data_IF_614682966788
#
_entry.id   IF_614682966788
#
_cell.length_a   1.000
_cell.length_b   1.000
_cell.length_c   1.000
_cell.angle_alpha   90.00
_cell.angle_beta   90.00
_cell.angle_gamma   90.00
#
_symmetry.space_group_name_H-M   'P 1'
#
loop_
_entity.id
_entity.type
_entity.pdbx_description
1 polymer ?
#
# COMPACT_ATOMS: atom_id res chain seq x y z
N UNK A 1 2.43 -62.99 31.14
CA UNK A 1 1.18 -62.57 30.78
C UNK A 1 -0.12 -62.30 31.63
N UNK A 2 -0.26 -61.32 31.54
CA UNK A 2 -1.58 -61.00 32.93
C UNK A 2 -2.31 -59.25 32.19
N UNK A 3 -3.49 -59.22 32.08
CA UNK A 3 -4.07 -58.08 31.15
C UNK A 3 -4.66 -57.61 32.17
N UNK A 4 -4.25 -56.74 33.42
CA UNK A 4 -5.43 -56.16 34.29
C UNK A 4 -4.88 -54.94 35.70
N UNK A 5 -3.75 -54.21 34.38
CA UNK A 5 -3.95 -53.37 35.26
C UNK A 5 -3.89 -51.59 34.25
N UNK A 6 -4.96 -51.97 33.48
CA UNK A 6 -5.21 -50.99 32.41
C UNK A 6 -6.25 -49.72 32.67
N UNK A 7 -6.90 -49.94 33.81
CA UNK A 7 -8.29 -49.02 34.01
C UNK A 7 -7.73 -48.08 35.07
N UNK A 8 -7.10 -48.10 35.51
CA UNK A 8 -7.17 -46.87 37.00
C UNK A 8 -6.43 -45.35 36.42
N UNK A 9 -4.95 -45.28 35.71
CA UNK A 9 -4.66 -44.19 35.48
C UNK A 9 -5.23 -42.86 34.55
N UNK A 10 -6.49 -43.52 34.04
CA UNK A 10 -7.09 -42.79 33.10
C UNK A 10 -8.38 -41.40 33.40
N UNK A 11 -8.27 -41.01 34.83
CA UNK A 11 -8.86 -40.38 35.51
C UNK A 11 -7.99 -38.93 36.01
N UNK A 12 -6.60 -38.83 35.36
CA UNK A 12 -6.25 -36.95 35.27
C UNK A 12 -5.61 -36.65 33.77
N UNK A 13 -7.12 -37.07 33.23
CA UNK A 13 -7.07 -36.11 32.03
C UNK A 13 -8.39 -35.44 32.30
N UNK A 14 -8.38 -34.61 33.23
CA UNK A 14 -9.19 -33.51 33.60
C UNK A 14 -8.64 -32.53 32.67
N UNK A 15 -9.56 -32.81 31.56
CA UNK A 15 -9.76 -31.54 30.83
C UNK A 15 -10.05 -30.43 31.57
N UNK A 16 -9.03 -29.48 31.95
CA UNK A 16 -8.95 -28.10 32.45
C UNK A 16 -9.92 -27.09 31.28
N UNK A 17 -11.07 -27.35 31.47
CA UNK A 17 -12.16 -25.77 31.11
C UNK A 17 -11.30 -24.87 30.69
N UNK A 18 -11.12 -24.28 29.66
CA UNK A 18 -10.99 -22.85 29.86
C UNK A 18 -12.14 -21.86 30.75
N UNK A 19 -11.09 -21.38 31.64
CA UNK A 19 -11.61 -20.72 32.76
C UNK A 19 -11.83 -19.33 31.99
N UNK A 20 -12.91 -19.26 31.25
CA UNK A 20 -13.55 -18.19 30.70
C UNK A 20 -13.78 -17.07 31.37
N UNK A 21 -14.22 -17.08 32.79
CA UNK A 21 -14.49 -16.29 33.79
C UNK A 21 -13.29 -15.21 33.92
N UNK A 22 -12.12 -15.70 34.03
CA UNK A 22 -11.30 -13.99 33.80
C UNK A 22 -11.52 -13.70 32.67
N UNK A 23 -12.24 -11.99 32.97
CA UNK A 23 -12.56 -11.36 32.03
C UNK A 23 -11.55 -10.89 31.03
N UNK A 24 -12.30 -10.57 29.77
CA UNK A 24 -11.01 -10.04 28.80
C UNK A 24 -9.69 -9.12 29.38
N UNK A 25 -10.27 -8.33 30.30
CA UNK A 25 -9.08 -7.15 30.68
C UNK A 25 -8.03 -8.10 31.52
N UNK A 26 -8.15 -9.15 31.89
CA UNK A 26 -7.09 -10.16 33.02
C UNK A 26 -6.27 -11.00 31.96
N UNK A 27 -6.75 -10.78 30.69
CA UNK A 27 -5.89 -11.58 29.69
C UNK A 27 -4.65 -10.43 29.12
N UNK A 28 -5.12 -9.03 28.98
CA UNK A 28 -4.73 -8.19 28.42
C UNK A 28 -3.57 -7.78 29.30
N UNK A 29 -2.10 -8.25 28.48
CA UNK A 29 -0.91 -7.91 28.80
C UNK A 29 -0.27 -6.34 28.52
N UNK A 30 -0.77 -5.77 27.61
CA UNK A 30 -0.45 -4.73 27.10
C UNK A 30 -2.05 -3.94 26.22
N UNK A 31 -2.15 -2.73 26.06
CA UNK A 31 -3.03 -2.00 25.32
C UNK A 31 -2.89 -2.44 23.81
N UNK A 32 -2.03 -2.78 23.08
CA UNK A 32 -2.60 -3.08 22.20
C UNK A 32 -2.80 -4.50 21.85
N UNK A 33 -2.73 -5.84 23.01
CA UNK A 33 -3.89 -6.64 23.06
C UNK A 33 -5.00 -6.39 22.95
N UNK A 34 -5.71 -5.31 23.38
CA UNK A 34 -7.00 -4.78 23.37
C UNK A 34 -6.90 -3.96 22.41
N UNK A 35 -6.46 -3.02 21.54
CA UNK A 35 -6.04 -1.97 20.56
C UNK A 35 -5.16 -2.34 19.41
N UNK A 36 -5.52 -3.44 18.77
CA UNK A 36 -4.35 -3.85 18.15
C UNK A 36 -4.00 -2.54 16.98
N UNK A 37 -4.77 -1.59 16.66
CA UNK A 37 -4.37 -0.61 15.88
C UNK A 37 -3.21 0.32 16.40
N UNK A 38 -2.67 0.19 17.46
CA UNK A 38 -2.10 1.21 18.21
C UNK A 38 -0.39 0.24 17.79
N UNK A 39 -0.72 -0.71 17.70
CA UNK A 39 0.87 -0.90 16.73
C UNK A 39 1.51 -0.06 15.34
N UNK A 40 0.05 0.16 14.75
CA UNK A 40 0.53 1.21 13.41
C UNK A 40 1.01 2.87 14.23
N UNK A 41 1.15 3.21 15.16
CA UNK A 41 2.09 4.16 15.55
C UNK A 41 3.22 3.97 15.54
N UNK A 42 3.96 2.70 15.70
CA UNK A 42 5.61 2.61 15.74
C UNK A 42 5.89 2.98 13.87
N UNK A 43 5.37 2.77 12.90
CA UNK A 43 5.35 3.10 11.56
C UNK A 43 5.28 4.78 11.38
N UNK A 44 4.97 5.76 12.28
CA UNK A 44 5.63 6.96 12.37
C UNK A 44 7.05 6.87 12.41
N UNK A 45 7.65 6.27 13.01
CA UNK A 45 9.39 6.11 12.62
C UNK A 45 9.76 6.28 11.22
N UNK A 46 8.59 5.57 10.35
CA UNK A 46 9.27 5.42 8.78
C UNK A 46 8.84 6.75 7.96
N UNK A 47 7.66 7.69 8.12
CA UNK A 47 7.91 9.44 8.19
C UNK A 47 9.11 10.14 8.39
N UNK A 48 9.52 9.77 9.52
CA UNK A 48 10.92 10.21 10.14
C UNK A 48 12.41 10.27 9.36
N UNK A 49 12.12 8.86 8.66
CA UNK A 49 13.39 8.48 8.50
C UNK A 49 13.96 8.92 6.85
N UNK A 50 15.36 9.50 7.31
CA UNK A 50 15.29 9.67 5.65
C UNK A 50 15.97 8.90 4.47
N UNK A 51 16.24 8.08 4.73
CA UNK A 51 16.87 6.99 3.99
C UNK A 51 15.53 6.63 2.78
N UNK A 52 14.28 6.21 3.68
CA UNK A 52 13.27 5.85 3.22
C UNK A 52 12.28 7.44 2.35
N UNK A 53 12.29 8.49 2.98
CA UNK A 53 12.26 10.06 1.56
C UNK A 53 12.80 9.76 0.59
N UNK A 54 14.21 9.54 0.90
CA UNK A 54 15.40 10.04 -0.74
C UNK A 54 14.74 8.85 -1.27
N UNK A 55 14.76 7.80 -0.96
CA UNK A 55 14.28 6.45 -1.75
C UNK A 55 12.68 7.25 -2.55
N UNK A 56 11.92 7.50 -1.88
CA UNK A 56 10.85 7.82 -2.79
C UNK A 56 11.32 9.15 -3.28
N UNK A 57 11.69 10.48 -3.14
CA UNK A 57 12.31 11.14 -4.15
C UNK A 57 12.84 10.67 -5.64
N UNK A 58 13.80 10.04 -5.44
CA UNK A 58 14.40 9.17 -6.21
C UNK A 58 13.59 8.59 -6.89
N UNK A 59 12.55 7.76 -6.57
CA UNK A 59 11.37 7.39 -7.39
C UNK A 59 10.57 7.75 -8.03
N UNK A 60 9.99 9.31 -7.56
CA UNK A 60 9.21 10.44 -8.48
C UNK A 60 10.17 11.06 -9.17
N UNK A 61 11.70 11.26 -9.03
CA UNK A 61 12.67 11.75 -9.86
C UNK A 61 12.61 10.85 -10.89
N UNK A 62 12.34 9.62 -11.59
CA UNK A 62 12.44 8.98 -12.21
C UNK A 62 11.47 8.49 -12.86
N UNK A 63 10.31 8.06 -11.97
CA UNK A 63 8.65 8.21 -12.52
C UNK A 63 8.04 9.46 -13.10
N UNK A 64 8.34 11.14 -12.69
CA UNK A 64 7.88 12.05 -13.14
C UNK A 64 7.95 12.48 -14.52
N UNK A 65 9.61 12.69 -15.26
CA UNK A 65 9.73 12.73 -16.36
C UNK A 65 9.08 11.55 -17.80
N UNK A 66 9.09 10.30 -17.34
CA UNK A 66 8.72 9.53 -18.51
C UNK A 66 6.96 9.41 -18.49
N UNK A 67 5.99 9.73 -16.56
CA UNK A 67 4.91 9.89 -16.68
C UNK A 67 4.45 10.89 -17.75
N UNK A 68 5.19 12.36 -17.14
CA UNK A 68 4.83 13.51 -18.44
C UNK A 68 5.44 13.29 -19.68
N UNK A 69 5.85 12.25 -20.34
CA UNK A 69 6.75 11.96 -21.59
C UNK A 69 5.48 11.21 -21.88
N UNK A 70 4.64 10.33 -21.77
CA UNK A 70 3.17 9.51 -21.90
C UNK A 70 2.15 10.26 -21.95
N UNK A 71 2.00 10.88 -20.84
CA UNK A 71 0.63 11.95 -21.05
C UNK A 71 0.51 13.43 -22.00
N UNK A 72 1.82 13.66 -21.67
CA UNK A 72 1.89 15.10 -22.16
C UNK A 72 1.56 16.12 -21.16
N UNK A 73 1.20 15.92 -19.87
CA UNK A 73 0.77 16.65 -18.68
C UNK A 73 1.70 17.33 -18.05
N UNK A 74 1.71 18.24 -17.19
CA UNK A 74 2.84 18.36 -16.79
C UNK A 74 2.92 18.18 -14.93
N UNK A 75 3.17 17.31 -14.54
CA UNK A 75 3.42 16.82 -13.59
C UNK A 75 3.96 17.91 -12.29
N UNK A 76 4.39 19.24 -12.40
CA UNK A 76 4.75 20.42 -11.52
C UNK A 76 2.82 20.90 -11.51
N UNK A 77 1.97 21.02 -12.54
CA UNK A 77 0.44 20.94 -12.64
C UNK A 77 -0.33 20.17 -11.27
N UNK A 78 0.65 18.99 -11.33
CA UNK A 78 -0.12 17.86 -10.36
C UNK A 78 0.30 18.18 -8.96
N UNK A 79 1.41 18.55 -8.19
CA UNK A 79 2.35 19.27 -7.55
C UNK A 79 1.72 20.66 -6.76
N UNK A 80 1.73 20.92 -7.98
CA UNK A 80 0.86 22.85 -7.42
C UNK A 80 -1.15 22.33 -7.25
N UNK A 81 -1.52 21.51 -7.98
CA UNK A 81 -3.15 20.88 -7.50
C UNK A 81 -2.93 20.61 -5.93
N UNK A 82 -2.06 19.36 -5.87
CA UNK A 82 -1.58 18.82 -4.71
C UNK A 82 -1.00 19.79 -3.43
N UNK A 83 -0.19 20.96 -3.39
CA UNK A 83 -0.48 22.26 -2.87
C UNK A 83 -1.13 22.24 -1.88
N UNK A 84 -1.50 22.07 -0.40
CA UNK A 84 -2.60 22.46 -0.38
C UNK A 84 -3.07 23.58 -0.03
N UNK A 85 -4.14 24.16 -0.59
CA UNK A 85 -4.48 25.36 -0.78
C UNK A 85 -5.50 25.41 0.91
N UNK A 86 -5.21 26.05 1.42
CA UNK A 86 -5.80 27.00 2.80
C UNK A 86 -6.72 26.46 2.96
N UNK A 87 -7.53 26.10 1.98
CA UNK A 87 -9.20 25.96 2.00
C UNK A 87 -9.45 24.43 2.15
N UNK A 88 -8.69 23.40 1.97
CA UNK A 88 -9.04 22.18 1.57
C UNK A 88 -8.22 21.30 2.24
N UNK A 89 -7.45 20.89 3.51
CA UNK A 89 -6.54 20.08 3.11
C UNK A 89 -7.21 18.68 3.87
N UNK A 90 -7.93 17.85 2.45
CA UNK A 90 -8.20 16.79 2.82
C UNK A 90 -7.27 15.75 2.13
N UNK A 91 -6.88 14.38 2.78
CA UNK A 91 -6.65 13.72 1.98
C UNK A 91 -7.13 12.77 0.98
N UNK A 92 -8.55 13.11 0.47
CA UNK A 92 -9.20 12.50 -0.49
C UNK A 92 -8.99 13.13 -1.90
N UNK A 93 -8.57 14.54 -1.41
CA UNK A 93 -8.62 15.46 -2.79
C UNK A 93 -6.90 14.81 -3.58
N UNK A 94 -5.66 14.50 -2.72
CA UNK A 94 -4.41 13.83 -3.30
C UNK A 94 -4.91 11.86 -3.32
N UNK A 95 -6.13 11.29 -2.56
CA UNK A 95 -6.17 10.02 -3.28
C UNK A 95 -6.88 9.89 -4.45
N UNK A 96 -8.06 10.52 -4.45
CA UNK A 96 -8.69 11.22 -5.74
C UNK A 96 -7.45 11.58 -6.87
N UNK A 97 -6.25 12.39 -6.98
CA UNK A 97 -5.52 12.55 -7.80
C UNK A 97 -4.71 11.75 -7.94
N UNK A 98 -3.82 11.24 -7.10
CA UNK A 98 -3.49 9.68 -7.10
C UNK A 98 -4.13 8.63 -8.10
N UNK A 99 -5.43 8.41 -7.48
CA UNK A 99 -6.07 7.41 -8.07
C UNK A 99 -6.42 7.52 -9.35
N UNK A 100 -6.67 8.95 -9.40
CA UNK A 100 -6.87 9.44 -11.06
C UNK A 100 -5.99 9.69 -11.52
N UNK A 101 -4.46 9.64 -11.34
CA UNK A 101 -3.47 9.55 -11.94
C UNK A 101 -3.31 8.09 -12.42
N UNK A 102 -3.96 7.09 -12.08
CA UNK A 102 -3.87 5.45 -11.96
C UNK A 102 -5.70 5.38 -13.48
N UNK A 103 -6.33 6.40 -13.65
CA UNK A 103 -7.41 6.20 -14.03
C UNK A 103 -7.50 6.64 -15.70
N UNK A 104 -8.05 6.04 -16.58
CA UNK A 104 -8.75 6.06 -17.87
C UNK A 104 -9.37 7.22 -17.89
N UNK A 105 -8.79 8.64 -18.54
CA UNK A 105 -9.49 9.92 -18.32
C UNK A 105 -10.19 9.86 -19.64
N UNK A 106 -10.94 10.54 -19.73
CA UNK A 106 -12.57 10.81 -19.83
C UNK A 106 -11.67 11.37 -21.55
N UNK A 107 -11.36 11.14 -22.74
CA UNK A 107 -10.78 11.86 -23.61
C UNK A 107 -9.73 11.51 -24.35
N UNK A 108 -8.74 10.89 -23.53
CA UNK A 108 -7.64 10.99 -23.57
C UNK A 108 -7.09 9.46 -25.10
N UNK A 109 -6.50 9.07 -25.92
CA UNK A 109 -5.98 8.01 -26.15
C UNK A 109 -5.89 6.71 -25.47
N UNK A 110 -6.98 5.61 -25.44
CA UNK A 110 -6.98 4.78 -23.91
C UNK A 110 -5.30 4.32 -24.06
N UNK A 111 -4.42 4.04 -24.91
CA UNK A 111 -3.43 3.35 -25.09
C UNK A 111 -2.58 4.47 -23.71
N UNK A 112 -2.48 5.85 -23.63
CA UNK A 112 -1.57 6.66 -23.09
C UNK A 112 -1.74 6.22 -21.67
N UNK A 113 -3.12 6.67 -21.06
CA UNK A 113 -3.50 6.07 -20.12
C UNK A 113 -3.29 4.33 -19.64
N UNK A 114 -2.72 3.60 -20.62
CA UNK A 114 -2.54 2.66 -19.94
C UNK A 114 -1.19 2.33 -20.11
N UNK A 115 -0.32 2.94 -20.54
CA UNK A 115 1.23 2.98 -20.68
C UNK A 115 1.73 3.94 -19.51
N UNK A 116 0.70 5.16 -18.83
CA UNK A 116 1.10 5.44 -17.99
C UNK A 116 0.93 4.87 -16.68
N UNK A 117 -0.14 4.10 -16.74
CA UNK A 117 -0.74 2.81 -15.71
C UNK A 117 0.43 2.12 -15.57
N UNK A 118 1.16 1.76 -16.61
CA UNK A 118 1.98 0.39 -16.46
C UNK A 118 3.30 1.06 -16.07
N UNK A 119 3.91 2.00 -16.47
CA UNK A 119 4.98 2.57 -16.15
C UNK A 119 4.50 3.28 -14.20
N UNK A 120 3.51 3.58 -14.08
CA UNK A 120 3.24 3.77 -12.43
C UNK A 120 3.40 2.73 -11.86
N UNK A 121 2.76 2.01 -11.70
CA UNK A 121 2.71 0.42 -11.40
C UNK A 121 4.57 -0.09 -11.11
N UNK A 122 5.34 0.04 -12.74
CA UNK A 122 6.60 -0.63 -12.73
C UNK A 122 7.78 0.53 -12.08
N UNK A 123 7.60 1.70 -11.79
CA UNK A 123 8.42 2.25 -10.83
C UNK A 123 8.09 2.38 -9.77
N UNK A 124 6.98 2.41 -9.62
CA UNK A 124 6.01 2.45 -8.12
C UNK A 124 6.21 0.86 -7.65
N UNK A 125 6.18 0.01 -7.69
CA UNK A 125 6.45 -1.76 -7.06
C UNK A 125 7.50 -1.41 -6.18
N UNK A 126 8.63 -1.29 -6.80
CA UNK A 126 9.94 -1.73 -6.22
C UNK A 126 10.51 -0.62 -4.58
N UNK A 127 9.60 0.51 -4.84
CA UNK A 127 9.57 1.48 -3.71
C UNK A 127 8.93 0.99 -2.33
N UNK A 128 7.11 0.80 -2.87
CA UNK A 128 6.01 0.28 -2.42
C UNK A 128 6.73 -0.93 -1.81
N UNK A 129 6.97 -2.05 -2.13
CA UNK A 129 7.48 -3.29 -1.60
C UNK A 129 8.24 -3.09 -0.26
N UNK A 130 9.44 -2.12 -0.53
CA UNK A 130 10.72 -1.83 0.32
C UNK A 130 10.05 -1.07 1.59
N UNK A 131 8.33 0.12 1.66
CA UNK A 131 7.98 0.52 2.29
C UNK A 131 6.88 -0.05 3.11
N UNK A 132 6.02 -1.07 2.23
CA UNK A 132 5.25 -2.23 3.03
C UNK A 132 6.01 -2.91 3.98
N UNK A 133 6.98 -3.18 3.39
CA UNK A 133 7.77 -4.09 4.39
C UNK A 133 8.58 -3.47 5.53
N UNK A 134 9.03 -2.48 5.71
CA UNK A 134 9.37 -1.58 6.59
C UNK A 134 8.29 -1.26 7.39
N UNK A 135 6.77 -0.87 7.33
CA UNK A 135 5.90 -0.68 7.62
C UNK A 135 5.36 -2.26 8.78
N UNK A 136 5.29 -3.03 7.89
CA UNK A 136 5.03 -4.67 8.53
C UNK A 136 6.14 -4.78 9.72
N UNK A 137 7.20 -4.07 9.62
CA UNK A 137 8.58 -4.78 10.72
C UNK A 137 8.01 -4.15 11.65
N UNK A 138 7.81 -2.52 11.64
CA UNK A 138 7.58 -1.50 12.51
C UNK A 138 6.24 -2.03 13.63
N UNK A 139 5.60 -2.77 13.03
CA UNK A 139 4.31 -2.73 12.93
C UNK A 139 4.12 -4.13 14.38
N UNK A 140 4.87 -4.97 13.55
CA UNK A 140 5.50 -6.30 14.58
C UNK A 140 6.24 -6.18 15.41
N UNK A 141 6.57 -4.67 15.99
CA UNK A 141 7.18 -4.30 17.21
C UNK A 141 9.05 -4.73 17.05
N UNK A 142 9.39 -4.81 15.54
CA UNK A 142 10.97 -4.94 15.52
C UNK A 142 11.37 -3.63 15.13
N UNK A 143 12.50 -3.27 14.88
CA UNK A 143 13.28 -2.16 14.71
C UNK A 143 13.75 -2.74 12.99
N UNK A 144 13.03 -1.14 12.16
CA UNK A 144 13.65 -0.86 10.69
C UNK A 144 15.27 -2.03 10.06
N UNK A 145 14.74 -2.37 9.13
CA UNK A 145 15.99 -3.69 8.60
C UNK A 145 16.94 -2.75 8.27
N UNK A 146 17.85 -2.75 8.24
CA UNK A 146 19.26 -2.60 7.20
C UNK A 146 18.30 -2.59 5.52
N UNK A 147 18.88 -0.89 5.13
CA UNK A 147 18.24 -0.74 3.40
C UNK A 147 18.85 -1.56 2.48
N UNK A 148 20.27 -1.96 2.09
CA UNK A 148 20.79 -2.91 1.65
C UNK A 148 19.94 -4.15 1.97
N UNK A 149 19.83 -4.80 2.95
CA UNK A 149 19.20 -6.43 3.26
C UNK A 149 17.70 -6.45 2.47
N UNK A 150 16.96 -5.36 2.86
CA UNK A 150 15.69 -5.19 2.18
C UNK A 150 15.40 -5.01 0.98
N UNK A 151 16.37 -4.06 0.12
CA UNK A 151 16.35 -3.63 -0.78
C UNK A 151 16.86 -5.43 -1.66
N UNK A 152 17.65 -6.01 -1.43
CA UNK A 152 18.19 -7.21 -1.78
C UNK A 152 16.97 -8.23 -1.58
N UNK A 153 15.88 -8.31 -0.75
CA UNK A 153 15.14 -9.29 -0.91
C UNK A 153 13.70 -8.83 -1.50
N UNK A 154 13.66 -7.32 -1.83
CA UNK A 154 12.90 -6.84 -2.42
C UNK A 154 13.14 -7.04 -4.19
N UNK A 155 13.53 -6.94 -4.48
CA UNK A 155 14.69 -7.41 -5.96
C UNK A 155 14.19 -8.33 -6.23
N UNK A 156 13.94 -9.61 -5.54
CA UNK A 156 13.71 -10.84 -5.70
C UNK A 156 12.48 -10.78 -6.42
N UNK A 157 11.67 -10.33 -5.53
CA UNK A 157 10.13 -10.22 -5.28
C UNK A 157 9.64 -9.39 -6.58
N UNK A 158 10.08 -8.48 -7.14
CA UNK A 158 9.55 -7.06 -7.88
C UNK A 158 8.46 -8.43 -8.87
N UNK A 159 9.05 -9.59 -9.62
CA UNK A 159 8.71 -9.96 -10.72
C UNK A 159 6.80 -10.03 -10.02
N UNK A 160 6.67 -10.91 -9.09
CA UNK A 160 5.76 -11.61 -8.28
C UNK A 160 4.72 -10.01 -8.03
N UNK A 161 4.96 -9.10 -7.88
CA UNK A 161 4.22 -7.76 -7.64
C UNK A 161 3.83 -7.27 -9.02
N UNK A 162 4.87 -6.97 -9.69
CA UNK A 162 4.33 -7.14 -11.59
C UNK A 162 3.06 -7.76 -11.77
N UNK A 163 3.41 -8.56 -11.71
CA UNK A 163 2.33 -10.13 -11.73
C UNK A 163 1.05 -9.64 -10.86
N UNK A 164 1.10 -9.64 -10.09
CA UNK A 164 -0.45 -9.53 -8.77
C UNK A 164 -0.90 -7.47 -8.97
N UNK A 165 0.07 -6.52 -9.94
CA UNK A 165 -0.61 -5.13 -10.46
C UNK A 165 -0.89 -5.56 -11.62
N UNK A 166 -0.95 -6.66 -12.67
CA UNK A 166 -0.94 -6.56 -13.80
C UNK A 166 -1.88 -7.44 -14.16
N UNK A 167 -2.27 -8.72 -13.58
CA UNK A 167 -3.85 -9.18 -13.16
C UNK A 167 -4.83 -8.80 -13.58
N UNK A 168 -4.83 -8.27 -12.57
CA UNK A 168 -6.47 -7.28 -12.53
C UNK A 168 -6.35 -6.84 -13.51
N UNK A 169 -5.18 -6.03 -13.98
CA UNK A 169 -5.46 -5.09 -15.39
C UNK A 169 -6.22 -5.54 -16.70
N UNK A 170 -5.48 -6.62 -16.52
CA UNK A 170 -5.57 -7.45 -17.92
C UNK A 170 -7.49 -8.18 -17.79
N UNK A 171 -7.74 -8.98 -16.52
CA UNK A 171 -9.15 -8.91 -16.35
C UNK A 171 -10.10 -7.67 -16.67
N UNK A 172 -9.72 -6.67 -16.30
CA UNK A 172 -10.54 -5.32 -16.38
C UNK A 172 -10.53 -5.29 -17.95
N UNK A 173 -9.50 -5.27 -18.64
CA UNK A 173 -9.30 -5.34 -19.99
C UNK A 173 -10.02 -5.94 -21.13
N UNK A 174 -10.36 -7.43 -20.72
CA UNK A 174 -11.40 -8.20 -21.64
C UNK A 174 -12.11 -8.04 -20.98
N UNK A 175 -13.14 -7.97 -20.43
CA UNK A 175 -14.01 -6.96 -19.88
C UNK A 175 -14.52 -6.11 -20.53
N UNK A 176 -13.87 -4.85 -20.75
CA UNK A 176 -13.97 -3.43 -21.45
C UNK A 176 -13.91 -3.79 -22.69
N UNK A 177 -12.89 -4.90 -23.41
CA UNK A 177 -13.44 -5.42 -24.60
C UNK A 177 -14.54 -5.92 -24.81
N UNK A 178 -15.47 -6.23 -24.12
CA UNK A 178 -16.65 -7.07 -24.38
C UNK A 178 -17.75 -5.70 -24.57
N UNK A 179 -17.60 -5.48 -23.60
CA UNK A 179 -18.58 -4.48 -23.19
C UNK A 179 -18.36 -2.57 -24.39
N UNK A 180 -17.02 -2.89 -24.94
CA UNK A 180 -16.67 -2.16 -26.47
C UNK A 180 -17.32 -2.76 -27.45
N UNK A 181 -16.84 -4.27 -27.97
CA UNK A 181 -17.47 -4.98 -28.34
C UNK A 181 -19.58 -5.25 -28.48
N UNK A 182 -19.90 -4.74 -27.65
CA UNK A 182 -21.30 -5.04 -27.72
C UNK A 182 -21.53 -3.62 -28.30
N UNK A 183 -21.06 -2.51 -27.53
CA UNK A 183 -21.58 -1.06 -27.73
C UNK A 183 -20.96 -0.80 -29.16
N UNK A 184 -19.96 -1.27 -29.68
CA UNK A 184 -19.86 -1.50 -31.75
C UNK A 184 -20.86 -2.30 -32.48
N UNK A 185 -21.55 -3.38 -32.11
CA UNK A 185 -22.45 -4.00 -32.29
C UNK A 185 -23.68 -3.20 -31.88
N UNK A 186 -23.96 -2.72 -30.85
CA UNK A 186 -25.38 -1.44 -30.79
C UNK A 186 -25.28 -0.29 -31.77
N UNK A 187 -24.22 -0.10 -32.31
CA UNK A 187 -23.83 1.39 -33.20
C UNK A 187 -24.12 0.91 -34.41
N UNK A 188 -24.44 -0.34 -34.64
CA UNK A 188 -24.78 -0.35 -36.24
C UNK A 188 -26.21 -1.22 -36.13
N UNK A 189 -26.64 -1.02 -35.28
CA UNK A 189 -28.62 -1.43 -35.08
C UNK A 189 -29.03 -0.04 -34.80
N UNK A 190 -30.80 -0.49 -35.07
CA UNK A 190 -31.72 0.14 -34.97
C UNK A 190 -32.08 1.33 -33.64
N UNK A 191 -32.00 2.47 -33.62
CA UNK A 191 -32.43 2.67 -32.33
C UNK A 191 -33.59 2.50 -31.55
N UNK A 192 -34.65 1.50 -31.70
CA UNK A 192 -35.69 0.87 -31.35
C UNK A 192 -35.37 0.48 -29.59
N UNK A 193 -36.17 1.12 -29.36
CA UNK A 193 -35.56 0.09 -27.54
C UNK A 193 -35.60 -1.11 -27.08
N UNK A 194 -36.51 -2.04 -28.16
CA UNK A 194 -36.96 -3.17 -28.10
C UNK A 194 -35.13 -4.07 -28.46
N UNK A 195 -34.99 -3.43 -29.47
CA UNK A 195 -33.37 -4.40 -29.80
C UNK A 195 -32.26 -3.35 -28.63
N UNK A 196 -32.73 -2.19 -28.59
CA UNK A 196 -31.41 -1.78 -27.46
C UNK A 196 -31.13 -2.25 -26.30
N UNK A 197 -32.36 -2.11 -25.83
CA UNK A 197 -33.02 -2.52 -24.41
C UNK A 197 -31.86 -4.06 -23.77
N UNK A 198 -32.05 -5.09 -24.58
CA UNK A 198 -31.23 -6.91 -24.43
C UNK A 198 -29.37 -6.21 -24.41
N UNK A 199 -29.87 -5.40 -25.25
CA UNK A 199 -27.94 -4.95 -25.18
C UNK A 199 -27.05 -4.24 -23.79
N UNK A 200 -28.48 -3.35 -23.64
CA UNK A 200 -28.29 -2.52 -22.50
C UNK A 200 -27.89 -3.43 -21.28
N UNK A 201 -29.04 -4.15 -21.27
CA UNK A 201 -29.10 -4.94 -20.26
C UNK A 201 -27.55 -5.85 -20.19
N UNK A 202 -27.36 -6.12 -21.25
CA UNK A 202 -26.05 -7.12 -21.68
C UNK A 202 -24.53 -6.46 -21.20
N UNK A 203 -24.33 -5.78 -21.41
CA UNK A 203 -23.35 -4.24 -20.85
C UNK A 203 -23.68 -4.13 -20.05
N UNK A 204 -24.58 -3.35 -19.27
CA UNK A 204 -24.14 -3.23 -17.97
C UNK A 204 -24.26 -4.81 -16.68
N UNK A 205 -24.64 -5.77 -17.57
CA UNK A 205 -24.06 -7.15 -16.44
C UNK A 205 -22.67 -7.28 -16.38
N UNK A 206 -21.88 -6.68 -17.82
CA UNK A 206 -20.94 -7.05 -17.49
C UNK A 206 -19.50 -5.82 -16.63
N UNK A 207 -20.56 -4.84 -16.99
CA UNK A 207 -20.10 -3.74 -16.21
C UNK A 207 -19.86 -3.46 -14.80
N UNK A 208 -21.11 -3.97 -14.39
CA UNK A 208 -20.36 -4.71 -12.62
C UNK A 208 -19.45 -4.79 -12.51
N UNK A 209 -19.49 -6.16 -13.22
CA UNK A 209 -17.79 -7.09 -12.25
C UNK A 209 -16.35 -6.68 -12.76
N UNK A 210 -16.81 -5.42 -13.60
CA UNK A 210 -15.62 -5.18 -14.17
C UNK A 210 -15.38 -3.63 -13.63
N UNK A 211 -16.23 -3.08 -13.29
CA UNK A 211 -16.01 -1.79 -11.90
C UNK A 211 -15.85 -2.63 -10.40
N UNK A 212 -16.59 -3.17 -10.22
CA UNK A 212 -16.11 -4.40 -8.79
C UNK A 212 -14.37 -4.53 -8.84
N UNK A 213 -14.17 -5.56 -9.76
CA UNK A 213 -12.55 -5.55 -10.13
C UNK A 213 -12.04 -4.52 -10.34
N UNK A 214 -12.00 -3.55 -11.16
CA UNK A 214 -11.30 -2.06 -11.58
C UNK A 214 -11.06 -1.52 -9.79
N UNK A 215 -12.17 -0.65 -9.04
CA UNK A 215 -12.01 -0.47 -7.92
C UNK A 215 -11.78 -1.59 -6.55
N UNK A 216 -11.58 -2.86 -6.82
CA UNK A 216 -11.41 -3.63 -5.96
C UNK A 216 -9.57 -3.94 -5.57
N UNK A 217 -9.51 -4.11 -7.19
CA UNK A 217 -8.03 -4.02 -7.64
C UNK A 217 -6.78 -2.87 -6.67
N UNK A 218 -7.41 -1.84 -6.53
CA UNK A 218 -6.39 -1.16 -6.13
C UNK A 218 -6.09 -1.28 -5.12
N UNK A 219 -7.27 -1.74 -3.92
CA UNK A 219 -7.19 -2.08 -2.48
C UNK A 219 -6.47 -3.80 -2.95
N UNK A 220 -6.93 -4.62 -3.64
CA UNK A 220 -6.37 -5.70 -3.79
C UNK A 220 -4.63 -5.72 -4.03
N UNK A 221 -4.44 -5.25 -4.62
CA UNK A 221 -2.90 -4.94 -5.18
C UNK A 221 -2.17 -4.55 -4.54
N UNK A 222 -2.60 -3.43 -3.72
CA UNK A 222 -2.19 -2.79 -2.50
C UNK A 222 -1.61 -4.15 -1.50
N UNK A 223 -2.13 -4.67 -0.77
CA UNK A 223 -2.35 -5.72 0.33
C UNK A 223 -1.96 -7.08 -0.71
N UNK A 224 -2.04 -7.43 -1.83
CA UNK A 224 -0.97 -8.34 -2.58
C UNK A 224 0.34 -7.97 -1.96
N UNK A 225 0.79 -6.63 -2.46
CA UNK A 225 1.98 -6.33 -2.19
C UNK A 225 2.27 -6.42 -0.54
N UNK A 226 1.75 -5.91 -0.24
CA UNK A 226 2.09 -6.65 1.52
C UNK A 226 2.42 -7.91 1.51
N UNK A 227 1.43 -8.47 1.45
CA UNK A 227 1.68 -10.33 1.36
C UNK A 227 2.84 -10.64 1.07
N UNK A 228 2.83 -10.36 -0.37
CA UNK A 228 4.80 -10.54 -1.43
C UNK A 228 5.67 -9.94 -0.48
N UNK A 229 5.80 -9.16 0.16
CA UNK A 229 6.87 -8.07 1.06
C UNK A 229 6.74 -8.45 2.21
N UNK A 230 5.85 -9.70 2.98
CA UNK A 230 5.66 -9.94 3.93
C UNK A 230 6.53 -11.72 4.77
N UNK A 231 5.59 -12.14 3.41
CA UNK A 231 5.46 -13.31 3.52
C UNK A 231 6.52 -14.50 2.97
N UNK A 232 7.01 -15.32 3.78
CA UNK A 232 8.19 -16.23 3.28
C UNK A 232 8.10 -16.74 1.56
N UNK A 233 7.17 -17.05 0.97
CA UNK A 233 7.23 -18.05 -0.52
C UNK A 233 5.84 -17.43 -0.35
N UNK A 234 5.72 -16.70 -1.31
CA UNK A 234 4.73 -15.30 -1.60
C UNK A 234 4.61 -16.23 -3.16
N UNK A 235 3.03 -16.34 -3.18
CA UNK A 235 2.27 -16.62 -4.77
C UNK A 235 1.73 -15.21 -4.50
N UNK A 236 2.39 -14.55 -5.79
CA UNK A 236 1.53 -13.11 -6.48
C UNK A 236 0.01 -13.36 -6.95
N UNK A 237 -0.87 -14.52 -7.25
CA UNK A 237 -2.03 -14.82 -7.68
C UNK A 237 -3.05 -15.22 -5.78
N UNK A 238 -2.12 -16.06 -5.23
CA UNK A 238 -3.11 -16.02 -4.18
C UNK A 238 -3.22 -14.95 -3.26
N UNK A 239 -1.77 -13.77 -2.94
CA UNK A 239 -1.48 -12.56 -2.33
C UNK A 239 -2.68 -11.71 -3.00
N UNK A 240 -2.83 -11.77 -4.29
CA UNK A 240 -4.24 -10.95 -4.47
C UNK A 240 -5.63 -11.71 -4.38
N UNK A 241 -5.38 -12.77 -4.60
CA UNK A 241 -6.95 -13.12 -3.90
C UNK A 241 -7.26 -12.57 -2.44
N UNK A 242 -6.09 -13.00 -1.47
CA UNK A 242 -6.59 -12.65 -0.03
C UNK A 242 -6.89 -11.05 0.14
N UNK A 243 -6.01 -10.52 -0.99
CA UNK A 243 -6.44 -8.94 -0.96
C UNK A 243 -7.80 -8.52 -1.39
N UNK A 244 -8.43 -9.57 -2.42
CA UNK A 244 -10.38 -9.15 -2.86
C UNK A 244 -10.69 -9.90 -1.74
N UNK A 245 -10.06 -10.99 -0.84
CA UNK A 245 -10.60 -11.25 0.25
C UNK A 245 -10.97 -10.60 1.43
N UNK A 246 -9.81 -9.78 1.75
CA UNK A 246 -10.03 -8.63 2.91
C UNK A 246 -10.80 -7.03 2.45
N UNK A 247 -10.67 -7.33 1.25
CA UNK A 247 -11.90 -5.93 1.05
C UNK A 247 -13.53 -6.07 1.10
N UNK A 248 -13.60 -7.21 0.60
CA UNK A 248 -15.12 -8.12 0.39
C UNK A 248 -15.36 -8.99 1.42
N UNK A 249 -14.55 -9.47 2.09
CA UNK A 249 -15.45 -10.67 3.36
C UNK A 249 -15.07 -9.93 4.62
N UNK A 250 -14.27 -8.65 4.68
CA UNK A 250 -13.78 -8.21 6.09
C UNK A 250 -13.56 -7.24 6.12
N UNK A 251 -14.56 -5.90 5.49
CA UNK A 251 -14.70 -4.56 5.28
C UNK A 251 -14.66 -3.71 6.61
N UNK A 252 -15.33 -4.06 8.00
CA UNK A 252 -15.41 -3.16 8.78
C UNK A 252 -14.06 -3.37 9.72
N UNK A 253 -13.43 -4.40 9.35
CA UNK A 253 -12.10 -4.60 10.11
C UNK A 253 -11.24 -3.32 9.16
N UNK A 254 -11.22 -3.97 7.46
CA UNK A 254 -10.11 -2.91 6.71
C UNK A 254 -10.52 -1.26 6.79
N UNK A 255 -12.38 -0.60 7.01
CA UNK A 255 -12.75 0.61 7.34
C UNK A 255 -11.96 1.10 8.95
N UNK A 256 -12.04 0.52 9.75
CA UNK A 256 -11.30 0.79 11.40
C UNK A 256 -10.02 0.88 10.95
N UNK A 257 -9.14 0.22 10.63
CA UNK A 257 -7.78 -0.03 10.38
C UNK A 257 -7.45 1.32 9.51
N UNK A 258 -8.20 1.39 8.58
CA UNK A 258 -7.94 2.27 7.37
C UNK A 258 -8.63 3.55 8.19
N UNK A 259 -9.24 4.01 9.03
CA UNK A 259 -9.77 5.32 9.64
C UNK A 259 -8.46 5.48 10.17
N UNK A 260 -7.76 4.76 11.10
CA UNK A 260 -7.02 5.03 11.31
C UNK A 260 -5.46 5.62 11.26
N UNK A 261 -5.18 4.61 10.38
CA UNK A 261 -3.92 5.14 9.20
C UNK A 261 -4.29 6.10 8.32
N UNK A 262 -5.52 6.79 7.87
CA UNK A 262 -6.17 7.81 7.10
C UNK A 262 -5.19 9.05 8.37
N UNK A 263 -6.27 8.54 10.08
CA UNK A 263 -5.65 9.57 11.10
C UNK A 263 -4.15 10.07 11.30
N UNK A 264 -3.28 9.14 10.93
CA UNK A 264 -1.91 8.82 11.15
C UNK A 264 -1.37 9.72 10.17
N UNK A 265 -1.82 9.60 8.90
CA UNK A 265 -0.76 9.81 7.36
C UNK A 265 -1.78 11.52 7.55
N UNK A 266 -2.70 12.06 8.28
CA UNK A 266 -3.08 13.18 7.99
C UNK A 266 -2.31 14.08 9.08
N UNK A 267 -1.96 13.51 10.50
CA UNK A 267 -1.23 14.28 11.32
C UNK A 267 0.23 14.10 10.73
N UNK A 268 1.12 13.18 9.78
CA UNK A 268 2.15 12.91 9.20
C UNK A 268 2.45 14.47 8.50
N UNK A 269 1.09 14.40 7.49
CA UNK A 269 1.02 15.69 6.50
C UNK A 269 1.21 16.96 7.17
N UNK A 270 0.53 17.46 7.76
CA UNK A 270 0.23 18.88 8.64
C UNK A 270 1.33 19.02 9.19
N UNK A 271 2.72 17.65 9.71
CA UNK A 271 3.94 18.09 10.62
C UNK A 271 4.71 18.34 9.11
N UNK A 272 4.73 17.58 8.28
CA UNK A 272 6.00 17.74 7.74
C UNK A 272 5.41 18.98 6.30
N UNK A 273 4.35 19.11 5.99
CA UNK A 273 3.64 20.75 5.57
C UNK A 273 4.01 21.91 6.39
N UNK A 274 4.01 21.70 7.69
CA UNK A 274 4.35 22.82 8.41
C UNK A 274 6.11 22.78 8.47
N UNK A 275 6.89 22.20 8.53
CA UNK A 275 8.64 21.99 8.52
C UNK A 275 9.09 22.20 7.33
N UNK A 276 8.22 21.87 5.91
CA UNK A 276 8.56 22.37 4.47
C UNK A 276 8.26 23.91 3.99
N UNK A 277 6.87 23.85 5.04
CA UNK A 277 6.45 25.39 4.92
C UNK A 277 7.36 26.65 5.63
N UNK A 278 8.02 26.39 6.83
CA UNK A 278 9.09 27.11 7.28
C UNK A 278 10.42 26.96 6.59
N UNK A 279 10.75 25.63 6.01
CA UNK A 279 11.62 25.73 4.83
C UNK A 279 11.66 26.65 3.97
N UNK A 280 10.74 26.59 3.11
CA UNK A 280 10.34 27.20 2.16
C UNK A 280 10.94 28.86 2.83
N UNK A 281 10.37 29.37 3.52
CA UNK A 281 10.32 30.72 3.93
C UNK A 281 11.92 31.33 3.87
N UNK A 282 12.38 30.62 5.17
CA UNK A 282 13.92 30.33 5.29
C UNK A 282 14.60 30.10 3.56
N UNK A 283 14.66 29.46 3.24
CA UNK A 283 15.10 29.44 1.52
C UNK A 283 15.30 30.80 0.91
N UNK A 284 13.74 31.29 0.68
CA UNK A 284 13.87 32.52 0.29
C UNK A 284 14.49 33.48 0.74
N UNK A 285 14.34 33.65 2.08
CA UNK A 285 14.95 35.01 2.84
C UNK A 285 16.52 34.84 2.69
N UNK A 286 16.91 33.46 2.62
CA UNK A 286 18.28 33.99 2.32
C UNK A 286 18.51 33.74 0.99
N UNK A 287 18.40 33.37 -0.24
CA UNK A 287 18.43 33.06 -1.92
C UNK A 287 18.23 34.33 -1.86
N UNK A 288 16.94 35.06 -1.58
CA UNK A 288 17.02 36.65 -1.46
C UNK A 288 18.53 37.54 -1.17
N UNK A 289 18.67 37.54 0.43
CA UNK A 289 19.73 37.91 0.34
C UNK A 289 20.96 37.82 -0.27
N UNK A 290 21.08 36.61 -0.85
CA UNK A 290 22.47 36.06 -1.90
C UNK A 290 22.20 36.99 -2.94
N UNK A 291 21.08 37.15 -3.43
CA UNK A 291 20.76 37.65 -5.06
C UNK A 291 20.66 36.57 -5.48
N UNK A 292 20.23 35.38 -5.40
CA UNK A 292 20.65 34.00 -5.89
C UNK A 292 19.97 34.14 -7.53
N UNK A 293 19.96 33.65 -8.42
CA UNK A 293 19.37 33.72 -9.73
C UNK A 293 18.13 32.56 -9.83
N UNK A 294 17.43 33.15 -10.48
CA UNK A 294 16.10 33.02 -10.46
C UNK A 294 15.72 31.48 -10.11
N UNK A 295 16.67 30.81 -11.22
CA UNK A 295 16.59 29.31 -11.74
C UNK A 295 16.79 28.63 -10.81
N UNK A 296 17.83 29.07 -9.89
CA UNK A 296 18.20 28.28 -8.72
C UNK A 296 17.35 28.22 -7.48
N UNK A 297 16.64 29.53 -7.42
CA UNK A 297 15.77 29.74 -6.69
C UNK A 297 14.17 28.64 -6.67
N UNK A 298 13.92 28.36 -8.24
CA UNK A 298 12.76 27.63 -8.83
C UNK A 298 13.42 26.06 -8.44
N UNK A 299 14.41 25.68 -8.68
CA UNK A 299 14.57 24.25 -8.62
C UNK A 299 14.71 24.12 -6.76
N UNK A 300 15.54 24.68 -6.35
CA UNK A 300 15.24 24.49 -4.88
C UNK A 300 13.93 24.55 -4.21
N UNK A 301 13.45 25.18 -4.48
CA UNK A 301 11.29 25.61 -3.98
C UNK A 301 10.82 23.94 -4.59
N UNK A 302 11.32 23.69 -5.94
CA UNK A 302 10.41 22.36 -6.58
C UNK A 302 10.91 21.36 -5.80
N UNK A 303 12.31 21.22 -5.64
CA UNK A 303 12.75 20.38 -4.26
C UNK A 303 12.33 19.98 -2.82
N UNK A 304 12.02 21.15 -2.49
CA UNK A 304 11.22 21.30 -1.00
C UNK A 304 9.91 21.09 -1.33
N UNK A 305 8.90 21.50 -2.15
CA UNK A 305 7.66 21.08 -2.36
C UNK A 305 7.38 19.62 -2.91
N UNK A 306 8.40 18.46 -3.51
CA UNK A 306 8.34 17.08 -3.17
C UNK A 306 8.87 16.57 -2.13
N UNK A 307 9.03 17.13 -0.61
CA UNK A 307 9.44 16.65 0.32
C UNK A 307 8.14 15.85 0.96
N UNK A 308 7.02 17.04 1.05
CA UNK A 308 5.34 16.51 1.76
C UNK A 308 4.81 15.30 0.82
N UNK A 309 5.25 15.38 -0.32
CA UNK A 309 4.46 13.99 -1.16
C UNK A 309 5.21 12.46 -1.17
N UNK A 310 6.60 12.87 -1.05
CA UNK A 310 7.72 11.80 -0.74
C UNK A 310 7.37 11.08 0.41
N UNK A 311 7.24 11.99 1.25
CA UNK A 311 6.74 11.72 3.50
C UNK A 311 5.35 10.71 3.38
N UNK A 312 4.54 11.37 1.99
CA UNK A 312 3.47 11.10 2.13
C UNK A 312 2.91 9.71 1.43
N UNK A 313 4.09 9.37 0.56
CA UNK A 313 4.19 8.01 0.03
C UNK A 313 4.82 7.08 0.49
N UNK A 314 5.94 7.26 1.25
CA UNK A 314 6.40 6.46 1.71
C UNK A 314 5.49 5.88 3.05
N UNK A 315 5.10 6.81 3.71
CA UNK A 315 4.41 6.74 4.87
C UNK A 315 3.34 5.72 4.48
N UNK A 316 2.27 6.23 3.95
CA UNK A 316 0.88 5.55 3.24
C UNK A 316 1.18 4.00 2.66
N UNK A 317 2.54 3.42 1.98
CA UNK A 317 2.39 2.34 1.97
C UNK A 317 3.12 1.82 3.22
N UNK A 318 4.04 2.22 3.75
CA UNK A 318 4.14 1.39 5.28
C UNK A 318 2.94 1.44 5.83
N UNK A 319 1.93 2.18 6.72
CA UNK A 319 0.83 1.92 6.63
C UNK A 319 -0.07 0.50 6.09
N UNK A 320 -0.36 0.60 5.09
CA UNK A 320 -0.72 -0.60 4.28
C UNK A 320 0.09 -2.00 4.68
N UNK A 321 1.07 -2.06 4.90
CA UNK A 321 2.22 -2.93 5.91
C UNK A 321 1.88 -3.55 6.64
N UNK A 322 1.78 -2.65 7.21
CA UNK A 322 1.25 -2.68 8.77
C UNK A 322 -0.38 -3.12 9.20
N UNK A 323 -1.60 -2.54 8.51
CA UNK A 323 -2.76 -2.67 8.14
C UNK A 323 -2.81 -4.32 7.64
N UNK A 324 -2.07 -4.81 7.08
CA UNK A 324 -2.19 -6.16 6.05
C UNK A 324 -1.54 -7.05 7.07
N UNK A 325 -0.95 -6.44 8.23
CA UNK A 325 -0.58 -7.40 9.19
C UNK A 325 -1.62 -7.27 10.21
N UNK A 326 -2.12 -6.95 10.73
CA UNK A 326 -3.42 -6.66 11.32
C UNK A 326 -4.67 -7.66 10.91
N UNK A 327 -4.84 -7.11 9.55
CA UNK A 327 -6.04 -8.23 8.90
C UNK A 327 -5.98 -9.54 8.62
N UNK A 328 -4.51 -9.77 8.63
CA UNK A 328 -3.81 -11.20 8.51
C UNK A 328 -4.27 -12.01 9.61
N UNK A 329 -3.76 -11.30 10.91
CA UNK A 329 -4.65 -12.34 11.94
C UNK A 329 -5.52 -12.15 11.99
N UNK A 330 -6.64 -11.55 11.92
CA UNK A 330 -8.30 -11.61 11.86
C UNK A 330 -8.65 -12.20 11.11
N UNK A 331 -8.05 -12.58 9.89
CA UNK A 331 -8.07 -13.50 8.76
C UNK A 331 -8.41 -14.85 8.59
N UNK A 332 -6.69 -14.99 9.35
CA UNK A 332 -6.18 -16.37 9.26
C UNK A 332 -5.70 -17.10 10.71
N UNK A 333 -5.53 -16.12 11.78
CA UNK A 333 -5.16 -16.19 13.22
C UNK A 333 -3.59 -16.19 13.24
N UNK A 334 -2.61 -15.95 12.10
CA UNK A 334 -1.63 -15.53 11.58
C UNK A 334 -1.13 -14.78 12.93
N UNK A 335 -0.08 -14.86 13.74
CA UNK A 335 0.02 -13.56 14.69
C UNK A 335 1.10 -12.65 14.16
N UNK A 336 0.74 -11.51 14.48
CA UNK A 336 1.46 -10.23 14.04
C UNK A 336 3.18 -10.31 14.26
N UNK A 337 3.46 -10.84 14.90
CA UNK A 337 4.95 -11.35 15.78
C UNK A 337 5.28 -12.61 14.18
N UNK A 338 4.57 -13.43 13.96
CA UNK A 338 4.82 -14.19 12.91
C UNK A 338 4.98 -14.13 11.46
N UNK A 339 6.21 -12.51 11.96
CA UNK A 339 6.56 -11.99 10.37
C UNK A 339 7.83 -12.70 9.89
N UNK A 340 7.69 -13.59 8.43
CA UNK A 340 9.05 -13.96 8.51
C UNK A 340 10.10 -12.79 8.33
N UNK A 341 11.23 -13.52 8.29
CA UNK A 341 12.33 -12.50 8.63
C UNK A 341 13.63 -13.79 7.75
N UNK A 342 14.60 -12.45 6.73
CA UNK A 342 15.52 -13.32 6.21
C UNK A 342 16.78 -13.75 6.85
N UNK A 343 17.10 -14.85 6.65
CA UNK A 343 17.68 -15.80 7.71
C UNK A 343 19.23 -14.87 7.97
N UNK A 344 19.77 -14.69 9.09
CA UNK A 344 20.71 -13.71 9.57
C UNK A 344 21.98 -14.88 8.99
N UNK A 345 22.85 -14.01 8.50
CA UNK A 345 24.44 -15.11 8.34
C UNK A 345 25.03 -15.51 9.77
N UNK A 346 25.13 -16.83 9.28
CA UNK A 346 26.27 -17.73 10.73
C UNK A 346 27.10 -16.68 10.78
N UNK A 347 26.97 -16.15 12.34
CA UNK A 347 27.50 -15.51 13.45
C UNK A 347 29.07 -15.85 13.30
N UNK A 348 30.18 -14.92 12.99
CA UNK A 348 31.76 -15.39 13.27
C UNK A 348 32.05 -15.96 14.17
N UNK A 349 32.80 -17.35 14.66
CA UNK A 349 32.69 -17.96 15.92
C UNK A 349 33.25 -17.35 16.80
N UNK A 350 32.73 -17.14 18.28
CA UNK A 350 33.09 -16.56 19.04
C UNK A 350 35.13 -16.46 19.05
N UNK A 351 35.59 -15.38 19.43
CA UNK A 351 36.98 -16.21 19.46
C UNK A 351 37.35 -16.55 20.73
N UNK A 352 38.13 -17.81 20.44
CA UNK A 352 38.76 -19.03 21.55
C UNK A 352 39.06 -18.10 22.61
N UNK A 353 38.58 -18.36 23.65
CA UNK A 353 39.34 -17.83 24.72
C UNK A 353 40.85 -18.63 25.24
N UNK A 354 41.79 -18.29 25.39
CA UNK A 354 43.29 -18.68 25.87
C UNK A 354 42.73 -19.86 27.00
N UNK A 355 43.24 -20.81 26.70
CA UNK A 355 43.01 -21.77 27.86
C UNK A 355 44.47 -21.78 28.80
#
# INVERSE_FOLDING_TARGET
MSPLQDTESKQHEMHTGHELETGVLARAREWIDVFPWLRLWRTLRLAGSPSMILMALLTLAVWSPVYQGILGEDVSAIANAAAPQPQMPWPSAWFSEAFWATGLHRGDSGLRSVCGLLWTLFAWSFASLVFVRQGGVLTAGRPMIRLNTVVKSTLSRCVAAWIAGIVPMLCVAALAVMIWSLGWIAAWLPEWGFVQFPIAVLITVLAIPCGILAFGGVVAIAFAWAAIANERDPDALDALSRGYEYLFRRPVHLILYGLVSLALLWIVMLLISGVTGAATEITLAVLDGAAAPVMTRSFVLQIISLIPIATAFTFAWGLIGGVYLLIRFDAGGQQVEDLWMPTAPPAAPLPTLPT
#
